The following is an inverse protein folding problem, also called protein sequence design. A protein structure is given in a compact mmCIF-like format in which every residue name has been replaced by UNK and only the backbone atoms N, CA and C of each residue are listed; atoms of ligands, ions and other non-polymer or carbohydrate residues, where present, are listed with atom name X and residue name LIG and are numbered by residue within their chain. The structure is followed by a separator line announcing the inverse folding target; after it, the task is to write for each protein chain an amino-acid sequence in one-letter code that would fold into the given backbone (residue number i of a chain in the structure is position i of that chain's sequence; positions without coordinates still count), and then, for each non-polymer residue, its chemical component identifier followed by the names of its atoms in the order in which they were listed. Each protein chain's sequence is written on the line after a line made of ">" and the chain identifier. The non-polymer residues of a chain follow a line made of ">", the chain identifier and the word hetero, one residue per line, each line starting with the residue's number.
data_IF_536149472696
#
_entry.id   IF_536149472696
#
_cell.length_a   1.000
_cell.length_b   1.000
_cell.length_c   1.000
_cell.angle_alpha   90.00
_cell.angle_beta   90.00
_cell.angle_gamma   90.00
#
_symmetry.space_group_name_H-M   'P 1'
#
loop_
_entity.id
_entity.type
_entity.pdbx_description
1 polymer ?
#
# COMPACT_ATOMS: atom_id res chain seq x y z
N UNK A 1 2.73 -12.46 17.58
CA UNK A 1 3.05 -12.33 15.62
C UNK A 1 3.37 -11.04 15.40
N UNK A 2 4.34 -10.40 15.04
CA UNK A 2 4.91 -9.36 14.99
C UNK A 2 3.47 -8.75 13.73
N UNK A 3 3.03 -8.18 13.71
CA UNK A 3 2.18 -7.23 12.72
C UNK A 3 2.92 -6.36 12.79
N UNK A 4 3.64 -6.06 11.43
CA UNK A 4 4.86 -4.87 11.35
C UNK A 4 3.73 -4.56 9.97
N UNK A 5 3.71 -2.86 10.18
CA UNK A 5 3.13 -2.02 9.27
C UNK A 5 2.93 -2.86 7.53
N UNK A 6 4.62 -2.99 7.51
CA UNK A 6 5.02 -3.32 6.01
C UNK A 6 4.22 -4.88 5.59
N UNK A 7 3.86 -5.65 6.39
CA UNK A 7 3.10 -6.79 6.01
C UNK A 7 1.92 -6.55 5.99
N UNK A 8 1.07 -5.29 6.47
CA UNK A 8 -0.21 -4.95 6.32
C UNK A 8 0.10 -4.30 4.86
N UNK A 9 0.65 -3.65 4.58
CA UNK A 9 0.47 -3.10 3.27
C UNK A 9 1.45 -3.93 2.10
N UNK A 10 1.45 -5.09 2.45
CA UNK A 10 2.52 -5.67 1.48
C UNK A 10 0.83 -6.91 0.76
N UNK A 11 -0.23 -7.14 1.60
CA UNK A 11 -1.51 -7.84 2.19
C UNK A 11 -2.05 -6.70 0.86
N UNK A 12 -2.53 -5.51 1.55
CA UNK A 12 -3.47 -4.73 0.73
C UNK A 12 -2.91 -4.21 -0.59
N UNK A 13 -1.81 -4.26 -0.98
CA UNK A 13 -1.07 -4.19 -2.65
C UNK A 13 -1.60 -5.67 -3.11
N UNK A 14 -1.71 -6.65 -2.66
CA UNK A 14 -2.36 -7.73 -3.44
C UNK A 14 -3.56 -7.86 -3.65
N UNK A 15 -4.42 -7.04 -2.71
CA UNK A 15 -5.86 -7.14 -2.56
C UNK A 15 -6.25 -5.86 -4.05
N UNK A 16 -5.74 -5.30 -4.28
CA UNK A 16 -5.55 -3.86 -4.81
C UNK A 16 -4.85 -4.09 -6.05
N UNK A 17 -4.34 -5.57 -6.50
CA UNK A 17 -3.39 -5.37 -7.60
C UNK A 17 -4.37 -5.38 -9.05
N UNK A 18 -5.95 -5.94 -9.31
CA UNK A 18 -6.63 -5.83 -10.25
C UNK A 18 -7.16 -4.64 -10.37
N UNK A 19 -6.72 -3.41 -9.67
CA UNK A 19 -7.20 -2.25 -10.34
C UNK A 19 -5.64 -1.03 -10.34
N UNK A 20 -5.56 -1.14 -11.49
CA UNK A 20 -4.11 -0.04 -12.16
C UNK A 20 -4.30 1.36 -11.46
N UNK A 21 -5.67 1.44 -11.21
CA UNK A 21 -5.62 3.03 -10.57
C UNK A 21 -5.22 3.07 -9.18
N UNK A 22 -5.08 2.21 -8.64
CA UNK A 22 -4.88 2.34 -7.13
C UNK A 22 -3.66 1.90 -6.98
N UNK A 23 -2.83 3.06 -6.18
CA UNK A 23 -1.51 2.92 -6.15
C UNK A 23 -0.83 3.01 -4.61
N UNK A 24 -0.47 2.29 -3.84
CA UNK A 24 0.02 3.00 -2.67
C UNK A 24 2.05 2.80 -2.61
N UNK A 25 1.64 4.52 -2.39
CA UNK A 25 3.47 4.99 -2.47
C UNK A 25 4.04 4.60 -0.95
N UNK A 26 5.46 4.36 -1.09
CA UNK A 26 6.27 4.90 0.38
C UNK A 26 6.79 6.18 0.54
N UNK A 27 6.66 6.96 1.40
CA UNK A 27 7.02 7.80 1.74
C UNK A 27 8.26 8.07 2.21
N UNK A 28 9.29 7.64 2.62
CA UNK A 28 10.19 7.18 3.23
C UNK A 28 10.38 8.89 4.53
N UNK A 29 10.22 7.74 5.91
CA UNK A 29 10.39 8.90 7.10
C UNK A 29 9.23 9.55 7.39
N UNK A 30 8.04 9.47 6.60
CA UNK A 30 6.26 10.06 6.84
C UNK A 30 5.23 8.62 6.60
N UNK A 31 5.84 7.85 5.93
CA UNK A 31 4.75 6.47 5.88
C UNK A 31 4.16 6.28 4.63
N UNK A 32 2.80 6.16 4.53
CA UNK A 32 2.57 5.52 3.41
C UNK A 32 1.35 6.51 2.82
N UNK A 33 1.35 6.33 1.54
CA UNK A 33 0.30 6.84 0.94
C UNK A 33 -0.75 6.09 -0.06
N UNK A 34 -2.07 6.25 -0.31
CA UNK A 34 -2.77 5.94 -1.28
C UNK A 34 -3.05 6.62 -2.81
N UNK A 35 -3.09 6.71 -3.45
CA UNK A 35 -2.91 7.32 -4.78
C UNK A 35 -4.32 6.57 -5.42
N UNK A 36 -5.12 7.60 -6.12
CA UNK A 36 -6.31 7.00 -6.93
C UNK A 36 -6.45 7.69 -8.50
N UNK A 37 -5.86 7.51 -9.42
CA UNK A 37 -5.66 7.84 -10.74
C UNK A 37 -7.05 7.73 -11.32
N UNK A 38 -7.82 8.99 -11.71
CA UNK A 38 -9.10 9.03 -12.65
C UNK A 38 -9.05 8.39 -13.79
#
# INVERSE_FOLDING_TARGET
>A
LGRSMDVFISKLRKYLKDDPRVQIVNYHGVGFRLEVAS
#
